data_IF_482178535553
#
_entry.id   IF_482178535553
#
_cell.length_a   1.000
_cell.length_b   1.000
_cell.length_c   1.000
_cell.angle_alpha   90.00
_cell.angle_beta   90.00
_cell.angle_gamma   90.00
#
_symmetry.space_group_name_H-M   'P 1'
#
loop_
_entity.id
_entity.type
_entity.pdbx_description
1 polymer ?
#
# COMPACT_ATOMS: atom_id res chain seq x y z
N UNK A 1 -22.43 -0.88 8.46
CA UNK A 1 -21.05 -1.37 7.93
C UNK A 1 -19.96 -1.32 9.12
N UNK A 2 -19.19 -2.21 9.80
CA UNK A 2 -18.04 -1.44 9.67
C UNK A 2 -17.55 -1.09 9.05
N UNK A 3 -16.79 0.42 9.15
CA UNK A 3 -15.74 0.59 8.73
C UNK A 3 -14.47 -0.07 7.89
N UNK A 4 -14.77 0.15 6.82
CA UNK A 4 -13.88 -0.85 5.79
C UNK A 4 -12.41 0.16 6.07
N UNK A 5 -11.27 -0.40 6.64
CA UNK A 5 -9.79 0.14 6.43
C UNK A 5 -9.53 0.30 5.01
N UNK A 6 -8.91 1.71 5.04
CA UNK A 6 -8.27 2.30 3.88
C UNK A 6 -6.58 1.84 4.14
N UNK A 7 -6.03 2.80 4.82
CA UNK A 7 -4.67 2.49 5.05
C UNK A 7 -4.50 2.86 6.91
N UNK A 8 -3.40 2.87 7.69
CA UNK A 8 -2.91 3.81 8.52
C UNK A 8 -1.91 4.60 7.88
N UNK A 9 -1.49 5.74 9.02
CA UNK A 9 -0.55 6.50 8.43
C UNK A 9 0.18 6.85 9.62
N UNK A 10 1.20 6.20 9.87
CA UNK A 10 2.14 6.70 11.09
C UNK A 10 3.26 7.62 10.54
N UNK A 11 3.31 8.70 11.84
CA UNK A 11 4.60 10.16 11.66
C UNK A 11 5.79 9.60 12.06
N UNK A 12 7.06 9.34 11.14
CA UNK A 12 8.46 8.89 11.79
C UNK A 12 9.11 10.74 11.51
N UNK A 13 10.33 10.55 12.11
CA UNK A 13 11.23 11.72 11.61
C UNK A 13 11.81 12.13 10.19
N UNK A 14 11.51 12.92 9.99
CA UNK A 14 11.10 13.63 8.36
C UNK A 14 10.88 13.07 7.74
N UNK A 15 9.96 11.83 7.75
CA UNK A 15 9.26 10.97 7.09
C UNK A 15 7.98 10.40 7.60
N UNK A 16 7.23 9.52 7.23
CA UNK A 16 5.63 8.80 7.53
C UNK A 16 5.50 7.70 6.94
N UNK A 17 5.19 6.94 7.45
CA UNK A 17 4.29 5.38 6.87
C UNK A 17 3.42 5.25 6.30
N UNK A 18 2.61 4.61 5.15
CA UNK A 18 1.94 4.34 5.35
C UNK A 18 2.01 2.70 5.49
N UNK A 19 0.59 2.02 5.74
CA UNK A 19 0.56 0.83 5.96
C UNK A 19 -0.89 0.35 5.45
N UNK A 20 -0.96 -0.27 4.31
CA UNK A 20 -2.01 -0.97 3.44
C UNK A 20 -2.24 -2.11 3.09
N UNK A 21 -3.55 -2.63 3.49
CA UNK A 21 -3.92 -4.16 3.60
C UNK A 21 -4.71 -4.23 2.29
N UNK A 22 -3.56 -4.97 1.27
CA UNK A 22 -4.05 -5.91 -0.06
C UNK A 22 -4.21 -7.12 -0.01
N UNK A 23 -5.98 -7.26 -0.66
CA UNK A 23 -5.82 -8.81 -1.27
C UNK A 23 -4.88 -9.53 -2.36
N UNK A 24 -4.35 -10.39 -2.60
CA UNK A 24 -3.78 -11.41 -3.49
C UNK A 24 -4.49 -10.81 -4.72
N UNK A 25 -5.51 -10.58 -5.28
CA UNK A 25 -5.96 -10.26 -6.68
C UNK A 25 -5.65 -8.81 -6.81
N UNK A 26 -5.50 -7.96 -5.56
CA UNK A 26 -5.23 -6.42 -5.54
C UNK A 26 -4.06 -6.56 -5.62
N UNK A 27 -2.40 -7.41 -4.74
CA UNK A 27 -1.17 -7.42 -4.91
C UNK A 27 -0.96 -7.04 -6.70
N UNK A 28 -1.99 -8.34 -7.11
CA UNK A 28 -1.66 -8.60 -8.89
C UNK A 28 -2.02 -7.49 -9.93
N UNK A 29 -3.05 -6.98 -9.62
CA UNK A 29 -3.13 -5.71 -10.40
C UNK A 29 -2.82 -4.37 -10.24
N UNK A 30 -2.08 -4.26 -8.99
CA UNK A 30 -1.16 -2.69 -9.07
C UNK A 30 0.38 -3.10 -9.30
N UNK A 31 0.60 -4.00 -9.25
CA UNK A 31 2.51 -4.51 -9.76
C UNK A 31 3.10 -3.75 -10.53
N UNK A 32 1.76 -3.24 -12.00
CA UNK A 32 2.63 -2.78 -13.13
C UNK A 32 2.50 -1.46 -12.81
N UNK A 33 1.98 -0.34 -11.67
CA UNK A 33 1.44 1.04 -12.04
C UNK A 33 2.25 1.35 -10.78
N UNK A 34 3.40 0.85 -10.02
CA UNK A 34 4.39 1.18 -9.09
C UNK A 34 5.57 0.94 -9.44
N UNK A 35 6.61 2.16 -8.71
CA UNK A 35 7.93 1.83 -8.82
C UNK A 35 8.61 0.88 -8.77
N UNK A 36 9.44 -0.20 -9.11
CA UNK A 36 10.13 -1.27 -8.79
C UNK A 36 10.39 -1.60 -7.21
N UNK A 37 10.67 -0.32 -6.33
CA UNK A 37 10.96 0.07 -4.79
C UNK A 37 9.41 -0.71 -4.25
N UNK A 38 8.32 0.19 -4.70
CA UNK A 38 7.30 -0.76 -4.46
C UNK A 38 7.10 -1.42 -4.31
N UNK A 39 7.48 -2.18 -5.56
CA UNK A 39 7.46 -3.99 -5.79
C UNK A 39 8.01 -4.80 -4.71
N UNK A 40 9.18 -4.50 -4.04
CA UNK A 40 10.33 -4.59 -2.96
C UNK A 40 9.58 -5.12 -2.06
N UNK A 41 8.99 -3.94 -2.11
CA UNK A 41 7.94 -3.79 -0.62
C UNK A 41 6.89 -4.85 -0.62
N UNK A 42 6.09 -4.92 -1.81
CA UNK A 42 5.33 -5.89 -1.66
C UNK A 42 5.74 -7.10 -1.77
N UNK A 43 7.07 -7.52 -2.35
CA UNK A 43 7.43 -9.31 -2.18
C UNK A 43 8.00 -9.58 -1.02
N UNK A 44 7.95 -8.31 0.29
CA UNK A 44 8.41 -8.13 1.29
C UNK A 44 7.05 -8.15 2.62
N UNK A 45 5.71 -8.42 1.88
CA UNK A 45 4.39 -7.73 2.98
C UNK A 45 4.51 -8.73 3.72
N UNK A 46 3.93 -8.39 4.94
CA UNK A 46 3.15 -9.32 5.66
C UNK A 46 2.29 -10.33 5.01
N UNK A 47 2.42 -11.32 5.52
CA UNK A 47 1.08 -12.23 5.03
C UNK A 47 0.03 -12.38 5.85
N UNK A 48 -1.38 -12.43 5.57
CA UNK A 48 -2.45 -12.41 6.18
C UNK A 48 -3.91 -13.07 5.84
N UNK A 49 -3.60 -13.94 5.19
CA UNK A 49 -4.77 -15.14 4.77
C UNK A 49 -5.16 -14.78 3.10
N UNK A 50 -5.89 -13.92 2.56
CA UNK A 50 -6.27 -13.38 1.23
C UNK A 50 -5.34 -12.19 1.33
N UNK A 51 -4.02 -12.25 0.80
CA UNK A 51 -2.98 -11.06 0.43
C UNK A 51 -1.72 -11.31 2.14
N UNK A 52 -2.11 -9.80 2.27
CA UNK A 52 -0.98 -9.63 3.54
C UNK A 52 -1.08 -7.77 3.85
N UNK A 53 0.11 -7.52 4.47
CA UNK A 53 -0.10 -5.87 4.51
C UNK A 53 1.50 -5.57 4.13
N UNK A 54 1.82 -4.44 3.54
CA UNK A 54 2.32 -3.46 2.89
C UNK A 54 2.88 -2.54 3.87
N UNK A 55 4.00 -2.08 3.83
CA UNK A 55 4.30 -0.81 4.60
C UNK A 55 5.40 0.24 3.61
N UNK A 56 4.75 1.24 3.13
CA UNK A 56 5.88 2.34 2.02
C UNK A 56 5.86 3.35 3.07
N UNK A 57 7.28 3.23 3.64
CA UNK A 57 7.61 4.43 4.18
C UNK A 57 8.03 5.72 3.15
N UNK A 58 7.59 6.65 3.36
CA UNK A 58 7.47 8.26 2.56
C UNK A 58 8.57 9.03 2.91
N UNK A 59 9.50 9.36 2.30
CA UNK A 59 10.33 10.31 2.24
C UNK A 59 10.93 11.32 1.02
N UNK A 60 10.69 10.76 0.03
CA UNK A 60 10.60 11.52 -1.30
C UNK A 60 9.08 11.28 -2.38
N UNK A 61 9.14 12.13 -3.19
CA UNK A 61 8.17 12.34 -4.19
C UNK A 61 7.27 10.99 -5.08
N UNK A 62 8.45 10.29 -5.46
CA UNK A 62 8.30 8.73 -6.25
C UNK A 62 7.66 7.99 -4.70
N UNK A 63 8.11 7.73 -3.64
CA UNK A 63 7.32 7.30 -2.57
C UNK A 63 5.96 7.69 -2.55
N UNK A 64 5.75 9.04 -2.42
CA UNK A 64 4.65 9.65 -2.18
C UNK A 64 3.38 9.08 -2.93
N UNK A 65 4.03 9.25 -4.42
CA UNK A 65 2.90 8.72 -5.88
C UNK A 65 2.72 7.50 -5.63
N UNK A 66 3.68 6.35 -5.15
CA UNK A 66 3.07 5.02 -5.47
C UNK A 66 2.80 4.81 -4.15
N UNK A 67 2.08 5.29 -2.58
CA UNK A 67 1.60 5.12 -1.76
C UNK A 67 0.06 5.86 -2.31
N UNK A 68 0.20 6.74 -2.94
CA UNK A 68 -1.31 7.30 -3.47
C UNK A 68 -2.06 6.67 -4.44
N UNK A 69 -0.95 6.04 -5.60
CA UNK A 69 -1.58 4.99 -5.90
C UNK A 69 -1.73 3.77 -5.50
N UNK A 70 -1.67 3.09 -4.69
CA UNK A 70 -1.90 2.30 -4.03
C UNK A 70 -3.63 2.02 -2.91
N UNK A 71 -3.33 3.74 -2.97
CA UNK A 71 -4.64 3.90 -1.92
C UNK A 71 -5.93 4.04 -2.86
N UNK A 72 -5.62 4.96 -3.99
CA UNK A 72 -6.42 5.06 -4.83
C UNK A 72 -7.31 3.53 -5.26
N UNK A 73 -5.96 2.66 -5.94
CA UNK A 73 -6.58 1.43 -6.36
C UNK A 73 -7.34 0.57 -4.78
N UNK A 74 -6.54 1.03 -3.89
CA UNK A 74 -7.84 0.24 -2.77
C UNK A 74 -9.34 1.12 -2.62
N UNK A 75 -9.17 1.96 -2.65
CA UNK A 75 -10.42 3.00 -2.64
C UNK A 75 -11.35 2.22 -3.77
N UNK A 76 -10.96 2.04 -4.81
CA UNK A 76 -12.00 1.78 -6.31
C UNK A 76 -12.06 0.28 -5.85
N UNK A 77 -11.54 -0.48 -5.62
CA UNK A 77 -11.86 -2.05 -5.34
C UNK A 77 -12.93 -2.32 -4.11
N UNK A 78 -13.13 -1.28 -3.74
CA UNK A 78 -14.21 -1.15 -2.32
C UNK A 78 -16.09 -1.09 -2.91
N UNK A 79 -16.34 -2.17 -2.69
CA UNK A 79 -18.03 -2.16 -2.95
C UNK A 79 -18.36 -1.23 -2.29
#
# INVERSE_FOLDING_TARGET
>A
MKNKLICNVFAEKDSFTVMIRLSDKQFQEINDDVSDEAKRSIAEKHPGGDGGWIHLRVQEEQQLEDAMTIVRRKVMSIP
#
